data_IF_305974244131
#
_entry.id   IF_305974244131
#
_cell.length_a   1.000
_cell.length_b   1.000
_cell.length_c   1.000
_cell.angle_alpha   90.00
_cell.angle_beta   90.00
_cell.angle_gamma   90.00
#
_symmetry.space_group_name_H-M   'P 1'
#
loop_
_entity.id
_entity.type
_entity.pdbx_description
1 polymer ?
#
# COMPACT_ATOMS: atom_id res chain seq x y z
N UNK A 1 -19.46 -5.70 -1.91
CA UNK A 1 -18.14 -6.08 -2.82
C UNK A 1 -18.59 -6.20 -4.15
N UNK A 2 -19.39 -5.86 -4.53
CA UNK A 2 -19.62 -5.78 -6.17
C UNK A 2 -19.27 -3.88 -6.57
N UNK A 3 -19.76 -3.71 -5.74
CA UNK A 3 -19.38 -1.77 -6.04
C UNK A 3 -17.14 -1.67 -5.65
N UNK A 4 -17.10 -2.17 -4.90
CA UNK A 4 -15.83 -2.48 -5.14
C UNK A 4 -14.80 -3.25 -6.10
N UNK A 5 -15.29 -4.30 -6.58
CA UNK A 5 -14.70 -4.83 -7.32
C UNK A 5 -14.68 -3.78 -8.71
N UNK A 6 -16.35 -3.53 -8.56
CA UNK A 6 -16.19 -2.55 -10.49
C UNK A 6 -15.50 -1.06 -10.01
N UNK A 7 -15.03 -0.94 -9.00
CA UNK A 7 -13.99 0.57 -8.42
C UNK A 7 -13.00 0.51 -8.98
N UNK A 8 -12.45 -0.98 -8.28
CA UNK A 8 -10.73 -1.93 -8.82
C UNK A 8 -10.76 -1.70 -9.93
N UNK A 9 -12.00 -2.92 -10.65
CA UNK A 9 -11.36 -3.06 -12.09
C UNK A 9 -11.13 -2.12 -13.38
N UNK A 10 -12.34 -1.11 -12.73
CA UNK A 10 -12.26 0.22 -13.73
C UNK A 10 -10.84 1.23 -13.21
N UNK A 11 -10.10 1.06 -12.26
CA UNK A 11 -9.08 1.81 -12.04
C UNK A 11 -7.89 -0.01 -12.68
N UNK A 12 -7.81 -0.84 -12.85
CA UNK A 12 -7.34 -1.82 -13.54
C UNK A 12 -6.81 -1.70 -14.77
N UNK A 13 -8.02 -0.97 -15.42
CA UNK A 13 -8.13 -0.62 -16.95
C UNK A 13 -7.38 -0.08 -17.01
N UNK A 14 -7.64 1.09 -16.32
CA UNK A 14 -6.77 2.34 -16.65
C UNK A 14 -4.96 2.30 -16.73
N UNK A 15 -5.12 1.44 -15.43
CA UNK A 15 -3.18 1.76 -15.03
C UNK A 15 -2.28 0.50 -15.66
N UNK A 16 -3.83 -0.80 -17.04
CA UNK A 16 -2.94 -1.51 -17.56
C UNK A 16 -2.07 -0.88 -18.49
N UNK A 17 -0.98 -1.40 -18.85
CA UNK A 17 0.33 -0.91 -19.54
C UNK A 17 0.86 0.39 -19.51
N UNK A 18 0.57 0.89 -18.35
CA UNK A 18 1.45 1.51 -17.97
C UNK A 18 2.72 1.29 -17.45
N UNK A 19 3.92 2.41 -17.73
CA UNK A 19 5.46 1.56 -17.22
C UNK A 19 5.76 2.44 -16.38
N UNK A 20 5.83 3.00 -15.68
CA UNK A 20 6.56 4.30 -14.63
C UNK A 20 7.48 4.34 -15.07
N UNK A 21 8.68 5.17 -15.25
CA UNK A 21 10.29 5.68 -15.31
C UNK A 21 10.45 6.45 -14.39
N UNK A 22 11.92 6.12 -13.77
CA UNK A 22 12.51 6.93 -12.97
C UNK A 22 14.17 6.61 -13.46
N UNK A 23 14.62 8.17 -13.94
CA UNK A 23 16.21 8.53 -13.81
C UNK A 23 16.39 8.47 -12.06
N UNK A 24 17.31 7.24 -12.01
CA UNK A 24 17.79 6.91 -10.30
C UNK A 24 19.12 7.83 -10.31
N UNK A 25 19.07 8.33 -9.20
CA UNK A 25 20.00 8.65 -8.74
C UNK A 25 20.56 7.42 -7.46
N UNK A 26 21.90 7.19 -7.17
CA UNK A 26 22.58 5.88 -6.30
C UNK A 26 21.67 6.28 -5.01
N UNK A 27 21.62 7.25 -4.21
CA UNK A 27 21.42 7.48 -2.90
C UNK A 27 19.92 7.60 -2.50
N UNK A 28 19.21 7.03 -3.43
CA UNK A 28 17.56 6.29 -3.83
C UNK A 28 17.73 5.22 -3.33
N UNK A 29 16.55 4.71 -2.29
CA UNK A 29 16.05 3.73 -2.09
C UNK A 29 14.42 3.41 -1.85
N UNK A 30 14.09 2.31 -2.10
CA UNK A 30 12.61 1.76 -2.69
C UNK A 30 11.97 2.04 -1.74
N UNK A 31 10.73 2.49 -1.68
CA UNK A 31 9.39 2.10 -0.69
C UNK A 31 8.24 1.53 -1.64
N UNK A 32 7.33 0.77 -0.97
CA UNK A 32 6.23 0.68 -1.94
C UNK A 32 4.91 0.99 -0.94
N UNK A 33 3.90 1.37 -1.31
CA UNK A 33 2.71 1.50 -0.48
C UNK A 33 1.58 0.84 -1.74
N UNK A 34 0.73 0.60 -0.44
CA UNK A 34 -1.00 0.28 -0.64
C UNK A 34 -2.05 1.31 -0.36
N UNK A 35 -2.48 1.63 -1.56
CA UNK A 35 -3.46 2.46 -1.45
C UNK A 35 -5.21 1.51 -1.42
N UNK A 36 -5.11 1.25 -0.01
CA UNK A 36 -6.59 0.05 -0.21
C UNK A 36 -7.61 0.95 0.06
N UNK A 37 -8.75 -0.16 -1.04
CA UNK A 37 -9.94 0.41 -0.65
C UNK A 37 -10.86 -0.66 -0.25
N UNK A 38 -11.87 -0.35 0.83
CA UNK A 38 -12.24 -1.15 1.81
C UNK A 38 -13.71 -1.22 1.80
N UNK A 39 -14.91 -1.88 1.47
CA UNK A 39 -16.05 -2.08 2.18
C UNK A 39 -16.33 -1.83 3.41
N UNK A 40 -16.79 -0.50 4.19
CA UNK A 40 -17.37 -0.07 5.02
C UNK A 40 -18.99 -0.24 5.24
N UNK A 41 -19.73 0.15 6.58
CA UNK A 41 -21.12 0.30 6.11
C UNK A 41 -21.61 2.07 5.69
N UNK A 42 -20.49 2.45 5.39
CA UNK A 42 -20.67 3.93 4.64
C UNK A 42 -20.34 3.88 2.91
N UNK A 43 -20.01 2.82 2.71
CA UNK A 43 -19.65 2.20 1.67
C UNK A 43 -17.86 1.76 1.01
N UNK A 44 -17.36 2.35 -0.03
CA UNK A 44 -16.37 2.32 -0.27
C UNK A 44 -15.30 3.25 0.37
N UNK A 45 -14.05 3.03 0.77
CA UNK A 45 -13.87 3.74 1.61
C UNK A 45 -12.55 3.42 1.20
N UNK A 46 -11.68 4.61 1.37
CA UNK A 46 -9.57 4.11 1.61
C UNK A 46 -9.36 3.91 3.18
N UNK A 47 -8.75 3.27 3.36
CA UNK A 47 -7.94 3.30 4.29
C UNK A 47 -6.63 3.81 4.43
N UNK A 48 -6.77 4.37 5.74
CA UNK A 48 -5.57 4.80 6.22
C UNK A 48 -5.08 4.14 7.56
N UNK A 49 -4.12 4.55 8.05
CA UNK A 49 -3.44 3.92 9.17
C UNK A 49 -2.17 4.81 10.10
N UNK A 50 -2.22 4.94 11.16
CA UNK A 50 -1.62 5.87 11.93
C UNK A 50 -0.56 5.44 12.77
N UNK A 51 0.71 6.00 12.04
CA UNK A 51 1.99 5.28 12.26
C UNK A 51 2.07 5.05 14.32
N UNK A 52 2.98 4.13 14.50
CA UNK A 52 2.59 3.85 16.13
C UNK A 52 3.57 5.31 16.89
N UNK A 53 3.26 5.54 17.81
CA UNK A 53 3.87 6.55 18.45
C UNK A 53 5.08 6.59 18.82
N UNK A 54 5.74 4.97 19.28
CA UNK A 54 7.05 4.45 19.47
C UNK A 54 7.97 4.66 18.29
N UNK A 55 7.83 4.77 17.41
CA UNK A 55 8.32 4.40 15.85
C UNK A 55 9.31 6.04 16.05
N UNK A 56 10.76 5.68 15.40
CA UNK A 56 11.67 6.93 15.42
C UNK A 56 11.39 8.07 14.36
N UNK A 57 10.94 7.52 12.99
CA UNK A 57 10.56 8.11 11.94
C UNK A 57 9.10 8.33 11.57
N UNK A 58 8.60 9.43 11.40
CA UNK A 58 7.08 10.20 11.68
C UNK A 58 6.07 9.01 12.42
N UNK A 59 6.24 9.48 13.82
CA UNK A 59 5.23 8.58 14.62
C UNK A 59 4.03 9.36 14.79
N UNK A 60 2.96 8.56 14.73
CA UNK A 60 1.71 9.47 14.96
C UNK A 60 1.15 9.83 13.67
N UNK A 61 2.29 10.08 13.01
CA UNK A 61 1.95 10.39 10.81
C UNK A 61 0.44 9.58 10.51
N UNK A 62 -0.39 9.98 9.71
CA UNK A 62 -1.69 9.15 9.11
C UNK A 62 -0.33 9.16 7.51
N UNK A 63 -0.39 7.66 7.61
CA UNK A 63 -0.30 7.31 6.12
C UNK A 63 -0.66 6.03 5.42
N UNK A 64 -0.55 5.75 4.34
CA UNK A 64 -1.11 4.32 3.61
C UNK A 64 -0.61 3.54 3.87
N UNK A 65 -0.57 1.89 4.31
CA UNK A 65 0.21 0.64 4.31
C UNK A 65 1.60 0.81 3.39
N UNK A 66 2.81 0.20 3.76
CA UNK A 66 3.76 0.26 2.99
C UNK A 66 5.23 0.03 3.84
N UNK A 67 6.01 0.25 3.38
CA UNK A 67 7.47 0.45 3.79
C UNK A 67 8.58 0.00 2.79
N UNK A 68 9.76 -0.25 2.79
CA UNK A 68 10.78 -0.73 2.49
C UNK A 68 10.85 -1.95 1.71
N UNK A 69 11.49 -1.73 0.20
CA UNK A 69 11.49 -3.12 -0.13
C UNK A 69 12.80 -3.89 0.11
N UNK A 70 12.23 -5.00 0.00
CA UNK A 70 13.62 -5.98 0.29
C UNK A 70 13.70 -6.92 -1.01
N UNK A 71 15.16 -7.61 -1.06
CA UNK A 71 15.64 -8.25 -2.07
C UNK A 71 14.82 -9.35 -2.36
N UNK A 72 14.28 -9.96 -1.29
CA UNK A 72 13.38 -10.96 -1.42
C UNK A 72 12.00 -10.77 -2.01
N UNK A 73 11.43 -9.66 -1.99
CA UNK A 73 10.16 -9.02 -2.79
C UNK A 73 10.96 -9.23 -4.00
N UNK A 74 9.71 -9.78 -5.01
CA UNK A 74 9.64 -9.94 -6.68
C UNK A 74 9.64 -9.04 -7.43
N UNK A 75 9.30 -7.46 -6.46
CA UNK A 75 9.03 -6.62 -7.49
C UNK A 75 8.52 -5.17 -6.43
N UNK A 76 7.85 -3.95 -6.71
CA UNK A 76 7.12 -3.46 -5.55
C UNK A 76 5.59 -3.32 -5.86
N UNK A 77 5.46 -4.75 -6.00
CA UNK A 77 3.70 -4.47 -5.70
C UNK A 77 3.75 -5.91 -4.63
N UNK A 78 4.91 -6.83 -5.01
CA UNK A 78 5.40 -7.71 -4.12
C UNK A 78 5.21 -7.20 -2.37
N UNK A 79 6.41 -5.53 -2.69
CA UNK A 79 6.86 -5.18 -1.03
C UNK A 79 5.24 -4.71 -0.65
N UNK A 80 4.62 -3.73 -1.36
CA UNK A 80 3.06 -3.29 -0.95
C UNK A 80 2.14 -4.35 -0.23
N UNK A 81 2.04 -5.33 -0.67
CA UNK A 81 1.29 -6.47 -0.56
C UNK A 81 2.03 -7.18 1.24
N UNK A 82 3.27 -7.76 0.59
CA UNK A 82 3.68 -7.98 1.73
C UNK A 82 3.61 -7.19 3.58
N UNK A 83 4.19 -5.66 3.20
CA UNK A 83 4.40 -4.58 4.21
C UNK A 83 2.66 -4.46 4.82
N UNK A 84 1.85 -4.65 4.03
CA UNK A 84 0.17 -4.39 4.17
C UNK A 84 -0.04 -5.69 4.95
N UNK A 85 0.24 -6.50 4.77
CA UNK A 85 -0.31 -8.12 5.12
C UNK A 85 0.70 -7.98 6.91
N UNK A 86 1.91 -7.30 6.94
CA UNK A 86 2.52 -7.38 8.28
C UNK A 86 1.66 -6.62 9.61
N UNK A 87 1.71 -5.27 8.76
CA UNK A 87 0.88 -4.31 9.38
C UNK A 87 -0.56 -3.95 9.74
N UNK A 88 -1.35 -5.15 9.23
CA UNK A 88 -2.77 -5.04 9.15
C UNK A 88 -3.14 -6.64 9.53
N UNK A 89 -2.23 -7.33 10.11
CA UNK A 89 -2.10 -9.03 10.36
C UNK A 89 -3.37 -9.91 9.16
N UNK A 90 -2.93 -9.29 7.95
CA UNK A 90 -3.87 -10.07 6.82
C UNK A 90 -2.84 -11.03 5.85
N UNK A 91 -3.60 -11.83 5.20
CA UNK A 91 -3.07 -13.07 4.09
C UNK A 91 -2.80 -11.97 3.13
N UNK A 92 -1.77 -12.49 2.25
CA UNK A 92 -2.22 -12.10 0.89
C UNK A 92 -3.11 -12.43 -0.16
N UNK A 93 -4.07 -13.29 0.19
CA UNK A 93 -4.77 -13.69 -0.37
C UNK A 93 -6.04 -12.26 -0.19
N UNK A 94 -6.03 -12.17 0.98
CA UNK A 94 -7.50 -10.66 0.98
C UNK A 94 -6.66 -9.88 0.37
N UNK A 95 -5.91 -9.85 -0.37
CA UNK A 95 -5.26 -8.10 -1.11
C UNK A 95 -5.56 -8.71 -2.45
N UNK A 96 -6.51 -8.13 -2.96
CA UNK A 96 -6.49 -7.38 -4.55
C UNK A 96 -5.56 -6.37 -5.18
N UNK A 97 -4.69 -6.48 -5.92
CA UNK A 97 -4.18 -5.26 -6.96
C UNK A 97 -4.70 -5.01 -8.10
N UNK A 98 -5.37 -3.75 -8.23
CA UNK A 98 -5.48 -3.08 -9.38
C UNK A 98 -4.63 -2.32 -10.28
N UNK A 99 -3.38 -2.12 -9.90
CA UNK A 99 -1.89 -1.79 -11.03
C UNK A 99 -1.18 -0.42 -9.90
N UNK A 100 -0.03 0.05 -10.65
CA UNK A 100 0.36 0.82 -9.58
C UNK A 100 0.21 1.90 -10.08
N UNK A 101 0.42 3.48 -9.43
CA UNK A 101 0.66 4.47 -9.68
C UNK A 101 1.97 4.95 -10.09
N UNK A 102 1.95 6.22 -10.42
CA UNK A 102 3.15 6.79 -10.70
C UNK A 102 3.78 6.99 -9.55
N UNK A 103 5.41 6.58 -9.33
CA UNK A 103 5.77 6.76 -8.52
C UNK A 103 6.01 8.04 -7.72
N UNK A 104 6.61 8.66 -6.73
CA UNK A 104 6.47 9.61 -5.84
C UNK A 104 8.53 9.68 -5.73
N UNK A 105 9.10 10.89 -5.89
CA UNK A 105 10.74 10.91 -5.87
C UNK A 105 9.95 12.08 -4.38
N UNK A 106 10.60 11.40 -2.81
CA UNK A 106 10.74 12.23 -1.81
C UNK A 106 12.36 12.97 -1.89
N UNK A 107 11.94 13.86 -0.90
CA UNK A 107 13.27 15.03 -0.39
C UNK A 107 14.20 14.07 0.62
N UNK A 108 13.72 12.90 1.29
CA UNK A 108 13.63 12.26 2.18
C UNK A 108 14.86 11.35 1.85
N UNK A 109 15.04 10.57 0.90
CA UNK A 109 15.59 9.80 0.25
C UNK A 109 14.67 8.62 -0.33
N UNK A 110 13.62 8.11 0.22
CA UNK A 110 12.62 6.95 -0.38
C UNK A 110 12.18 7.24 -1.95
N UNK A 111 11.46 6.65 -2.75
CA UNK A 111 11.20 6.67 -3.89
C UNK A 111 10.06 5.81 -3.48
N UNK A 112 8.78 5.68 -3.52
CA UNK A 112 7.58 5.47 -3.55
C UNK A 112 7.08 4.83 -4.71
N UNK A 113 6.76 3.98 -4.65
CA UNK A 113 5.93 3.05 -5.76
C UNK A 113 4.33 2.77 -5.29
N UNK A 114 3.48 3.97 -5.51
CA UNK A 114 2.54 3.33 -4.74
C UNK A 114 1.45 2.43 -5.81
N UNK A 115 0.68 1.58 -5.41
CA UNK A 115 0.06 0.49 -6.05
C UNK A 115 -1.93 0.89 -5.26
N UNK A 116 -2.70 0.58 -6.34
CA UNK A 116 -4.53 0.77 -5.36
C UNK A 116 -4.53 -1.01 -6.14
N UNK A 117 -5.31 -0.85 -4.95
CA UNK A 117 -6.11 -2.31 -4.55
C UNK A 117 -7.01 -2.60 -3.45
N UNK A 118 -7.57 -3.56 -3.51
CA UNK A 118 -8.51 -3.82 -1.92
C UNK A 118 -8.58 -4.84 -1.39
N UNK A 119 -8.82 -4.69 -0.28
CA UNK A 119 -9.08 -5.59 0.74
C UNK A 119 -10.17 -6.38 1.19
N UNK A 120 -10.11 -7.32 0.80
CA UNK A 120 -11.26 -8.42 0.42
C UNK A 120 -11.31 -8.66 2.55
N UNK A 121 -11.71 -8.43 3.20
CA UNK A 121 -12.02 -8.62 4.72
C UNK A 121 -12.66 -8.74 5.56
N UNK A 122 -13.23 -9.25 6.58
CA UNK A 122 -14.38 -9.07 7.44
C UNK A 122 -13.79 -8.67 8.69
N UNK A 123 -14.63 -8.03 9.71
CA UNK A 123 -13.94 -7.77 10.79
C UNK A 123 -12.78 -6.93 11.08
N UNK A 124 -12.57 -7.12 12.23
CA UNK A 124 -11.25 -6.24 12.62
C UNK A 124 -10.02 -6.63 12.03
N UNK A 125 -9.69 -5.75 11.81
CA UNK A 125 -7.55 -5.72 11.48
C UNK A 125 -7.08 -6.09 12.96
N UNK A 126 -5.96 -7.36 12.81
CA UNK A 126 -5.12 -7.48 13.94
C UNK A 126 -4.04 -6.38 13.56
N UNK A 127 -3.72 -5.75 13.44
CA UNK A 127 -2.61 -4.82 13.24
C UNK A 127 -1.36 -5.40 13.90
N UNK A 128 -0.24 -4.68 13.62
CA UNK A 128 0.95 -4.71 14.55
C UNK A 128 0.77 -3.43 15.15
N UNK A 129 0.87 -3.86 16.20
CA UNK A 129 1.35 -2.54 17.33
C UNK A 129 2.37 -1.95 17.76
N UNK A 130 3.45 -2.61 17.32
CA UNK A 130 5.00 -2.24 16.94
C UNK A 130 4.94 -1.11 16.08
N UNK A 131 4.21 -1.00 14.88
CA UNK A 131 4.37 -0.09 13.55
C UNK A 131 2.98 0.55 13.41
N UNK A 132 1.95 0.59 13.61
CA UNK A 132 0.47 0.69 13.68
C UNK A 132 -0.39 1.26 15.25
N UNK A 133 -0.91 2.13 15.44
CA UNK A 133 -1.63 2.55 16.19
C UNK A 133 -3.62 2.23 15.85
#
# INVERSE_FOLDING_TARGET
MEALEKITSAIGKKLEGRKPSLDRDDNLWDAAVLLPLVNTPQGVSVLFEVRAAKLGWQPGDVCFPGGRAECSDEGFEATAVRETCEELGLESSSIKIAGGLNYLVTHMGPVIHPYVGYIDHSGQFNFNKDEVD
#
